data_IF_113961330736
#
_entry.id   IF_113961330736
#
_cell.length_a   1.000
_cell.length_b   1.000
_cell.length_c   1.000
_cell.angle_alpha   90.00
_cell.angle_beta   90.00
_cell.angle_gamma   90.00
#
_symmetry.space_group_name_H-M   'P 1'
#
loop_
_entity.id
_entity.type
_entity.pdbx_description
1 polymer ?
#
# COMPACT_ATOMS: atom_id res chain seq x y z
N UNK A 1 6.13 8.91 -4.14
CA UNK A 1 6.49 7.07 -4.07
C UNK A 1 7.09 6.62 -2.81
N UNK A 2 8.27 7.47 -2.12
CA UNK A 2 8.82 7.31 -0.83
C UNK A 2 7.66 7.14 0.09
N UNK A 3 6.35 7.91 0.44
CA UNK A 3 5.18 7.55 1.20
C UNK A 3 4.12 6.52 0.92
N UNK A 4 3.97 5.87 0.05
CA UNK A 4 3.38 4.37 -0.75
C UNK A 4 4.40 3.39 0.32
N UNK A 5 5.96 3.27 -0.10
CA UNK A 5 6.45 2.24 0.42
C UNK A 5 6.78 2.58 2.06
N UNK A 6 6.46 3.49 2.70
CA UNK A 6 6.14 3.42 4.00
C UNK A 6 4.80 3.07 4.85
N UNK A 7 3.81 3.33 3.88
CA UNK A 7 2.52 3.02 4.15
C UNK A 7 2.43 1.24 4.34
N UNK A 8 2.96 0.73 2.91
CA UNK A 8 2.74 -0.77 2.88
C UNK A 8 4.41 -1.15 3.59
N UNK A 9 4.98 -0.55 4.73
CA UNK A 9 6.22 -1.22 5.26
C UNK A 9 6.85 -1.98 4.18
N UNK A 10 7.24 -1.08 3.24
CA UNK A 10 8.07 -1.90 2.30
C UNK A 10 9.25 -0.78 1.87
N UNK A 11 10.31 -1.82 1.36
CA UNK A 11 11.76 -0.91 0.76
C UNK A 11 11.10 0.11 -0.38
N UNK A 12 11.82 1.47 -0.60
CA UNK A 12 11.36 2.23 -1.70
C UNK A 12 11.79 1.19 -3.27
N UNK A 13 13.07 0.59 -2.94
CA UNK A 13 13.55 -0.46 -4.10
C UNK A 13 12.07 -1.02 -4.63
N UNK A 14 11.72 -1.63 -3.61
CA UNK A 14 10.22 -2.80 -4.00
C UNK A 14 9.23 -2.36 -4.66
N UNK A 15 9.16 -0.91 -3.92
CA UNK A 15 7.94 0.17 -4.65
C UNK A 15 8.17 0.78 -6.21
N UNK A 16 9.23 0.84 -6.06
CA UNK A 16 9.40 1.76 -7.42
C UNK A 16 9.20 0.85 -9.04
N UNK A 17 9.35 -0.45 -8.91
CA UNK A 17 9.23 -1.55 -9.85
C UNK A 17 7.44 -1.43 -9.69
N UNK A 18 6.98 -1.87 -9.14
CA UNK A 18 6.03 -2.12 -9.32
C UNK A 18 4.76 -0.94 -9.55
N UNK A 19 5.22 0.22 -9.33
CA UNK A 19 4.44 1.60 -9.54
C UNK A 19 4.67 1.43 -11.16
N UNK A 20 5.78 1.57 -11.28
CA UNK A 20 6.46 1.36 -12.78
C UNK A 20 5.58 0.67 -13.84
N UNK A 21 5.06 -0.76 -13.55
CA UNK A 21 4.40 -1.74 -14.11
C UNK A 21 2.86 -1.15 -13.83
N UNK A 22 2.65 -0.77 -12.71
CA UNK A 22 1.08 0.21 -13.12
C UNK A 22 1.03 0.92 -13.76
N UNK A 23 1.64 1.87 -13.95
CA UNK A 23 1.74 3.13 -15.27
C UNK A 23 1.60 2.08 -16.17
N UNK A 24 2.78 0.94 -16.73
CA UNK A 24 2.94 0.74 -18.02
C UNK A 24 1.43 -0.28 -18.62
N UNK A 25 0.63 -0.63 -17.09
CA UNK A 25 -0.60 -1.45 -17.48
C UNK A 25 -1.67 -0.26 -17.26
N UNK A 26 -1.19 1.13 -17.38
CA UNK A 26 -2.24 2.00 -17.41
C UNK A 26 -3.25 2.07 -15.85
N UNK A 27 -3.25 1.65 -15.33
CA UNK A 27 -3.86 1.91 -13.73
C UNK A 27 -3.18 2.99 -12.96
N UNK A 28 -2.45 3.34 -13.00
CA UNK A 28 -1.74 4.70 -12.80
C UNK A 28 -1.34 5.54 -13.32
N UNK A 29 -1.01 7.06 -13.29
CA UNK A 29 0.12 8.20 -13.67
C UNK A 29 0.85 8.19 -12.64
N UNK A 30 2.35 8.88 -13.10
CA UNK A 30 3.47 9.60 -12.18
C UNK A 30 3.93 10.71 -12.97
N UNK A 31 3.52 11.81 -11.85
CA UNK A 31 4.23 13.25 -12.39
C UNK A 31 4.95 13.69 -11.37
N UNK A 32 5.93 14.39 -11.70
CA UNK A 32 6.82 15.04 -10.67
C UNK A 32 6.25 16.51 -10.35
N UNK A 33 6.16 16.77 -8.75
CA UNK A 33 5.42 17.12 -8.23
C UNK A 33 6.26 18.54 -8.62
N UNK A 34 5.39 19.75 -9.18
CA UNK A 34 5.73 20.95 -9.90
C UNK A 34 6.13 21.97 -8.49
N UNK A 35 6.30 21.73 -7.15
CA UNK A 35 6.29 22.45 -5.48
C UNK A 35 7.67 21.77 -5.41
N UNK A 36 7.82 20.46 -5.33
CA UNK A 36 9.18 19.60 -5.35
C UNK A 36 9.80 18.54 -5.96
N UNK A 37 10.90 18.98 -6.87
CA UNK A 37 10.80 18.16 -8.20
C UNK A 37 11.78 16.93 -7.43
N UNK A 38 12.26 16.68 -6.59
CA UNK A 38 12.55 15.42 -6.10
C UNK A 38 10.97 14.39 -5.60
N UNK A 39 10.26 15.32 -5.84
CA UNK A 39 8.83 13.93 -5.04
C UNK A 39 8.04 13.33 -7.02
N UNK A 40 7.58 12.35 -6.45
CA UNK A 40 6.77 11.94 -7.64
C UNK A 40 5.56 11.47 -6.65
N UNK A 41 4.62 12.46 -7.59
CA UNK A 41 2.76 12.28 -7.20
C UNK A 41 2.73 10.82 -7.76
N UNK A 42 2.03 9.60 -7.37
CA UNK A 42 1.19 8.86 -8.08
C UNK A 42 -0.53 8.53 -7.86
N UNK A 43 -1.24 9.17 -9.00
CA UNK A 43 -2.62 9.12 -8.90
C UNK A 43 -2.99 7.59 -9.73
N UNK A 44 -4.67 7.43 -9.29
CA UNK A 44 -4.86 6.43 -10.02
C UNK A 44 -5.61 6.76 -11.51
N UNK A 45 -5.71 6.24 -12.26
CA UNK A 45 -6.66 6.30 -13.51
C UNK A 45 -7.77 6.61 -12.99
N UNK A 46 -8.83 6.54 -13.99
CA UNK A 46 -10.20 6.01 -14.48
C UNK A 46 -9.94 4.07 -14.02
N UNK A 47 -9.49 3.24 -14.94
CA UNK A 47 -9.24 2.29 -15.15
C UNK A 47 -8.41 1.26 -13.81
N UNK A 48 -7.58 2.03 -13.41
CA UNK A 48 -6.90 2.14 -11.89
C UNK A 48 -8.35 1.70 -10.72
N UNK A 49 -8.80 2.76 -10.81
CA UNK A 49 -10.29 3.07 -9.71
C UNK A 49 -11.22 2.02 -10.15
N UNK A 50 -11.81 1.83 -11.07
CA UNK A 50 -12.34 0.87 -11.78
C UNK A 50 -11.96 -0.73 -11.40
N UNK A 51 -10.49 -1.05 -11.36
CA UNK A 51 -10.11 -2.19 -11.00
C UNK A 51 -10.38 -2.57 -9.61
N UNK A 52 -9.83 -1.03 -8.55
CA UNK A 52 -9.72 -1.16 -6.99
C UNK A 52 -11.43 -1.53 -6.58
N UNK A 53 -12.44 -1.08 -7.77
CA UNK A 53 -13.79 -1.54 -7.20
C UNK A 53 -14.08 -3.12 -7.22
N UNK A 54 -13.34 -3.80 -8.71
CA UNK A 54 -13.35 -4.97 -8.65
C UNK A 54 -12.75 -5.59 -7.68
N UNK A 55 -11.53 -5.52 -6.91
CA UNK A 55 -11.18 -6.34 -5.92
C UNK A 55 -11.91 -6.08 -5.21
N UNK A 56 -12.79 -5.11 -4.30
CA UNK A 56 -13.95 -5.12 -3.31
C UNK A 56 -14.05 -6.53 -2.48
N UNK A 57 -14.25 -7.23 -3.74
CA UNK A 57 -15.07 -8.83 -3.33
C UNK A 57 -13.96 -9.61 -2.17
N UNK A 58 -12.93 -9.09 -2.54
CA UNK A 58 -11.95 -9.89 -1.64
C UNK A 58 -12.16 -9.49 -0.46
N UNK A 59 -12.76 -8.13 0.41
CA UNK A 59 -13.07 -8.19 1.75
C UNK A 59 -14.46 -9.17 2.00
N UNK A 60 -15.04 -8.74 1.05
CA UNK A 60 -16.45 -9.41 1.27
C UNK A 60 -15.88 -11.73 1.60
N UNK A 61 -15.42 -11.69 0.79
CA UNK A 61 -14.59 -13.00 0.82
C UNK A 61 -13.97 -13.38 1.87
N UNK A 62 -12.79 -13.12 2.31
CA UNK A 62 -12.39 -12.94 3.51
C UNK A 62 -13.34 -12.50 4.83
N UNK A 63 -14.52 -11.46 5.00
CA UNK A 63 -15.35 -11.68 6.11
C UNK A 63 -15.82 -13.28 6.07
N UNK A 64 -16.64 -13.41 5.15
CA UNK A 64 -17.11 -14.67 4.52
C UNK A 64 -16.49 -16.21 5.04
N UNK A 65 -15.23 -16.24 5.17
CA UNK A 65 -14.23 -17.23 5.30
C UNK A 65 -14.07 -17.46 6.12
N UNK A 66 -13.20 -15.98 6.94
CA UNK A 66 -12.83 -16.17 8.44
C UNK A 66 -13.76 -15.67 9.35
N UNK A 67 -15.24 -15.59 9.11
CA UNK A 67 -16.24 -15.62 10.24
C UNK A 67 -16.29 -14.59 10.79
N UNK A 68 -15.16 -13.37 10.30
CA UNK A 68 -15.16 -12.18 11.50
C UNK A 68 -15.55 -11.27 10.66
N UNK A 69 -16.50 -10.04 11.73
CA UNK A 69 -16.71 -9.06 11.72
C UNK A 69 -15.35 -7.87 10.95
N UNK A 70 -15.97 -7.09 9.68
CA UNK A 70 -14.94 -6.02 9.39
C UNK A 70 -14.18 -5.46 10.45
N UNK A 71 -14.82 -4.85 12.00
CA UNK A 71 -14.02 -4.25 12.61
C UNK A 71 -13.05 -5.09 13.60
N UNK A 72 -13.22 -6.34 13.72
CA UNK A 72 -12.17 -7.38 14.21
C UNK A 72 -11.20 -7.91 13.49
N UNK A 73 -11.32 -8.11 11.86
CA UNK A 73 -10.33 -8.35 10.97
C UNK A 73 -9.11 -6.61 10.99
N UNK A 74 -9.87 -5.80 11.33
CA UNK A 74 -9.12 -4.20 11.33
C UNK A 74 -8.94 -4.13 12.87
N UNK A 75 -9.05 -4.71 13.78
CA UNK A 75 -8.38 -4.89 15.01
C UNK A 75 -7.57 -5.89 14.92
N UNK A 76 -7.21 -7.00 14.52
CA UNK A 76 -6.25 -8.07 14.33
C UNK A 76 -5.04 -7.36 13.41
N UNK A 77 -5.50 -6.28 12.20
CA UNK A 77 -4.52 -5.90 11.58
C UNK A 77 -3.79 -4.89 11.93
N UNK A 78 -4.63 -4.27 13.26
CA UNK A 78 -3.81 -3.26 14.25
C UNK A 78 -2.88 -4.28 14.63
N UNK A 79 -3.17 -4.93 15.97
CA UNK A 79 -2.45 -5.99 16.15
C UNK A 79 -1.06 -6.45 15.88
N UNK A 80 -1.40 -6.88 13.99
CA UNK A 80 -0.23 -7.44 13.84
C UNK A 80 0.90 -6.28 13.09
N UNK A 81 0.53 -4.99 12.85
CA UNK A 81 1.22 -4.04 12.51
C UNK A 81 2.19 -3.78 14.10
N UNK A 82 1.59 -3.39 15.15
CA UNK A 82 1.64 -3.42 16.06
C UNK A 82 3.43 -4.25 16.99
N UNK A 83 2.80 -5.20 16.50
CA UNK A 83 3.99 -6.52 16.73
C UNK A 83 4.98 -6.15 15.71
N UNK A 84 4.56 -6.05 14.47
CA UNK A 84 6.12 -5.97 13.07
C UNK A 84 6.49 -4.75 13.51
N UNK A 85 5.87 -3.58 13.69
CA UNK A 85 6.77 -2.29 14.46
C UNK A 85 7.71 -2.34 15.50
N UNK A 86 7.23 -3.55 16.56
CA UNK A 86 8.00 -3.74 17.56
C UNK A 86 9.66 -4.53 17.45
N UNK A 87 8.96 -4.98 16.51
CA UNK A 87 10.52 -5.96 15.85
C UNK A 87 10.92 -5.41 15.27
N UNK A 88 10.64 -4.88 14.18
CA UNK A 88 11.70 -3.35 13.84
C UNK A 88 12.13 -2.51 14.14
N UNK A 89 11.45 -2.03 15.21
CA UNK A 89 12.09 -1.23 16.06
C UNK A 89 12.87 -1.11 17.22
N UNK A 90 12.96 -2.66 17.35
CA UNK A 90 14.51 -2.87 17.94
C UNK A 90 15.45 -2.85 17.13
N UNK A 91 15.87 -2.42 15.76
CA UNK A 91 16.71 -2.21 14.80
C UNK A 91 16.99 -1.17 14.43
N UNK A 92 16.94 -0.06 15.75
CA UNK A 92 17.35 1.36 15.54
C UNK A 92 19.34 0.93 16.09
N UNK A 93 19.85 1.85 15.26
CA UNK A 93 21.29 1.79 15.07
C UNK A 93 22.58 0.85 15.77
N UNK A 94 23.01 0.69 14.82
CA UNK A 94 24.38 0.05 14.08
C UNK A 94 24.56 -0.05 12.95
N UNK A 95 25.21 1.01 12.27
CA UNK A 95 26.20 1.37 11.11
C UNK A 95 25.83 2.65 10.18
#
# INVERSE_FOLDING_TARGET
VGSIAHRLALESSTITPLVKRMEQAGLVTRQRSQTDERQVQVDLTPSGRALLVRCNCLNETLIERSGMKLAELDALNRQIQKLRDALNGGQAVDA
#
